data_IF_813385660599
#
_entry.id   IF_813385660599
#
_cell.length_a   1.000
_cell.length_b   1.000
_cell.length_c   1.000
_cell.angle_alpha   90.00
_cell.angle_beta   90.00
_cell.angle_gamma   90.00
#
_symmetry.space_group_name_H-M   'P 1'
#
loop_
_entity.id
_entity.type
_entity.pdbx_description
1 polymer ?
#
# COMPACT_ATOMS: atom_id res chain seq x y z
N UNK A 1 30.24 13.08 -7.60
CA UNK A 1 29.38 12.21 -6.20
C UNK A 1 29.04 11.12 -6.29
N UNK A 2 29.17 9.90 -5.88
CA UNK A 2 28.13 8.46 -5.52
C UNK A 2 26.67 9.00 -5.54
N UNK A 3 26.13 8.55 -6.16
CA UNK A 3 24.64 8.51 -6.30
C UNK A 3 24.16 7.36 -5.18
N UNK A 4 23.42 8.00 -4.04
CA UNK A 4 23.09 6.90 -3.01
C UNK A 4 22.04 5.97 -3.65
N UNK A 5 21.95 4.79 -2.84
CA UNK A 5 21.56 3.66 -3.42
C UNK A 5 19.87 4.22 -2.33
N UNK A 6 19.14 4.23 -2.89
CA UNK A 6 18.23 4.26 -1.65
C UNK A 6 17.38 3.36 -0.76
N UNK A 7 17.14 3.88 0.09
CA UNK A 7 16.72 3.12 1.50
C UNK A 7 15.24 2.76 1.11
N UNK A 8 14.83 1.34 1.58
CA UNK A 8 13.66 0.64 1.26
C UNK A 8 12.83 1.15 2.95
N UNK A 9 12.26 1.87 2.24
CA UNK A 9 11.07 2.36 3.32
C UNK A 9 9.55 2.19 2.70
N UNK A 10 9.09 1.25 2.92
CA UNK A 10 7.64 1.86 3.13
C UNK A 10 6.91 2.85 3.38
N UNK A 11 6.33 3.89 2.50
CA UNK A 11 5.57 5.09 2.37
C UNK A 11 4.01 4.97 2.26
N UNK A 12 3.51 4.09 1.42
CA UNK A 12 1.67 3.47 1.58
C UNK A 12 1.74 2.01 0.67
N UNK A 13 0.63 1.51 1.03
CA UNK A 13 0.19 0.81 0.22
C UNK A 13 -1.04 0.92 -0.59
N UNK A 14 -1.13 0.93 -1.84
CA UNK A 14 -2.86 1.66 -2.60
C UNK A 14 -3.38 0.56 -2.96
N UNK A 15 -5.11 0.79 -2.64
CA UNK A 15 -5.79 -0.47 -3.09
C UNK A 15 -6.49 0.29 -4.00
N UNK A 16 -6.63 -0.26 -5.64
CA UNK A 16 -7.59 0.00 -6.52
C UNK A 16 -9.20 -0.36 -6.07
N UNK A 17 -9.53 0.55 -5.84
CA UNK A 17 -10.85 0.17 -6.08
C UNK A 17 -12.26 0.60 -6.84
N UNK A 18 -11.36 0.98 -8.07
CA UNK A 18 -12.21 1.73 -9.41
C UNK A 18 -13.21 3.17 -9.27
N UNK A 19 -14.53 2.88 -9.65
CA UNK A 19 -15.74 3.34 -9.34
C UNK A 19 -16.29 3.13 -7.57
N UNK A 20 -15.34 2.36 -7.12
CA UNK A 20 -16.55 2.11 -5.74
C UNK A 20 -15.95 2.56 -4.43
N UNK A 21 -15.39 4.00 -4.62
CA UNK A 21 -14.73 4.77 -4.06
C UNK A 21 -15.47 4.79 -2.14
N UNK A 22 -16.64 5.33 -2.40
CA UNK A 22 -17.71 5.50 -1.73
C UNK A 22 -17.77 3.83 -0.89
N UNK A 23 -18.59 2.77 -1.59
CA UNK A 23 -18.35 1.52 -1.01
C UNK A 23 -17.09 1.29 -0.47
N UNK A 24 -16.45 1.47 -0.66
CA UNK A 24 -14.71 0.93 -0.01
C UNK A 24 -14.65 1.73 1.24
N UNK A 25 -14.92 3.16 0.77
CA UNK A 25 -14.93 4.40 2.03
C UNK A 25 -16.00 3.64 3.33
N UNK A 26 -17.03 3.37 2.97
CA UNK A 26 -18.09 2.97 3.93
C UNK A 26 -17.20 1.21 4.53
N UNK A 27 -16.73 0.44 3.76
CA UNK A 27 -16.30 -0.33 3.95
C UNK A 27 -15.36 -0.68 5.16
N UNK A 28 -14.00 0.61 5.07
CA UNK A 28 -12.92 0.78 5.66
C UNK A 28 -12.83 0.91 7.09
N UNK A 29 -14.19 2.19 6.88
CA UNK A 29 -15.17 2.89 8.15
C UNK A 29 -15.40 1.73 9.29
N UNK A 30 -16.26 0.69 8.55
CA UNK A 30 -16.78 -0.73 9.51
C UNK A 30 -15.60 -1.63 9.89
N UNK A 31 -14.49 -1.63 9.51
CA UNK A 31 -13.24 -2.51 9.70
C UNK A 31 -12.67 -1.64 10.66
N UNK A 32 -13.07 -0.38 11.19
CA UNK A 32 -12.78 0.77 12.11
C UNK A 32 -11.41 1.69 12.11
N UNK A 33 -11.19 1.78 10.58
CA UNK A 33 -10.14 3.15 10.31
C UNK A 33 -11.07 4.13 10.00
N UNK A 34 -9.84 5.14 10.87
CA UNK A 34 -10.24 6.44 10.74
C UNK A 34 -9.74 7.11 9.03
N UNK A 35 -11.00 7.41 8.23
CA UNK A 35 -10.51 8.08 7.12
C UNK A 35 -9.99 9.78 6.99
N UNK A 36 -9.44 9.29 6.15
CA UNK A 36 -9.63 11.70 5.53
C UNK A 36 -10.64 11.41 5.28
N UNK A 37 -10.33 13.11 4.50
CA UNK A 37 -11.68 13.37 3.54
C UNK A 37 -11.30 12.99 2.54
N UNK A 38 -12.43 13.13 1.46
CA UNK A 38 -11.67 12.60 0.06
C UNK A 38 -10.72 13.65 -0.52
N UNK A 39 -10.17 12.97 -1.31
CA UNK A 39 -8.81 14.16 -1.86
C UNK A 39 -9.15 13.83 -3.59
N UNK A 40 -8.72 14.86 -4.05
CA UNK A 40 -8.98 14.70 -5.72
C UNK A 40 -7.25 14.90 -6.20
N UNK A 41 -7.02 14.23 -6.48
CA UNK A 41 -5.77 14.23 -7.60
C UNK A 41 -5.82 15.25 -8.69
N UNK A 42 -4.71 16.61 -8.85
CA UNK A 42 -4.99 16.67 -10.23
C UNK A 42 -4.71 16.18 -11.46
N UNK A 43 -4.30 14.83 -10.96
CA UNK A 43 -4.09 13.76 -12.02
C UNK A 43 -5.77 13.06 -12.21
N UNK A 44 -6.76 13.32 -11.96
CA UNK A 44 -8.02 13.07 -12.07
C UNK A 44 -8.27 11.70 -11.28
N UNK A 45 -7.79 10.92 -10.23
CA UNK A 45 -7.97 9.94 -9.24
C UNK A 45 -8.72 10.82 -8.47
N UNK A 46 -9.24 9.91 -7.25
CA UNK A 46 -9.81 10.46 -5.83
C UNK A 46 -9.57 9.61 -5.02
N UNK A 47 -9.15 9.77 -3.96
CA UNK A 47 -8.91 8.97 -2.82
C UNK A 47 -9.45 9.18 -1.27
N UNK A 48 -9.34 8.04 -0.42
CA UNK A 48 -9.39 8.33 1.46
C UNK A 48 -8.31 7.61 1.68
N UNK A 49 -7.22 8.32 2.95
CA UNK A 49 -6.19 7.68 3.61
C UNK A 49 -6.77 7.12 4.68
N UNK A 50 -5.88 6.30 5.12
CA UNK A 50 -5.68 6.05 6.61
C UNK A 50 -4.42 5.90 7.03
N UNK A 51 -4.06 6.96 7.99
CA UNK A 51 -3.01 7.42 8.00
C UNK A 51 -2.55 6.84 9.39
N UNK A 52 -1.42 6.37 9.56
CA UNK A 52 -0.28 5.05 10.37
C UNK A 52 0.39 6.86 11.31
N UNK A 53 1.33 5.77 12.01
CA UNK A 53 2.86 5.86 12.29
C UNK A 53 3.52 6.45 11.10
N UNK A 54 4.03 5.56 10.81
CA UNK A 54 5.13 5.60 9.68
C UNK A 54 4.91 5.99 8.10
N UNK A 55 3.54 5.36 7.83
CA UNK A 55 3.17 4.58 6.58
C UNK A 55 1.47 4.67 6.20
N UNK A 56 0.68 4.68 5.42
CA UNK A 56 -0.63 5.17 5.27
C UNK A 56 -1.07 3.77 4.47
N UNK A 57 -2.40 3.97 4.54
CA UNK A 57 -3.17 2.93 3.05
C UNK A 57 -4.13 3.91 2.28
N UNK A 58 -3.96 3.71 0.98
CA UNK A 58 -4.91 4.59 0.54
C UNK A 58 -5.89 4.05 -0.53
N UNK A 59 -7.11 4.36 -0.33
CA UNK A 59 -8.20 3.81 -1.46
C UNK A 59 -7.95 4.50 -2.05
N UNK A 60 -7.81 4.14 -3.52
CA UNK A 60 -7.68 4.92 -4.54
C UNK A 60 -8.71 4.36 -5.54
N UNK A 61 -9.79 5.39 -6.24
CA UNK A 61 -10.55 5.02 -7.17
C UNK A 61 -10.58 6.78 -8.32
N UNK A 62 -12.10 6.75 -9.02
CA UNK A 62 -12.30 7.09 -9.94
C UNK A 62 -13.65 7.64 -9.27
N UNK A 63 -13.98 9.38 -9.87
CA UNK A 63 -15.02 9.78 -9.93
C UNK A 63 -15.88 9.04 -11.30
N UNK A 64 -17.73 9.19 -11.15
CA UNK A 64 -18.13 9.24 -12.05
C UNK A 64 -17.90 9.82 -13.41
N UNK A 65 -17.41 9.46 -14.60
CA UNK A 65 -17.34 9.90 -15.69
C UNK A 65 -15.88 10.06 -16.42
N UNK A 66 -15.03 9.87 -15.12
CA UNK A 66 -13.42 10.16 -15.24
C UNK A 66 -12.45 8.83 -15.41
N UNK A 67 -13.60 7.91 -15.72
CA UNK A 67 -12.31 6.54 -16.12
C UNK A 67 -11.31 6.22 -16.90
N UNK A 68 -11.64 7.36 -17.57
CA UNK A 68 -10.21 7.20 -19.37
C UNK A 68 -9.51 7.90 -18.28
N UNK A 69 -9.34 8.82 -17.78
CA UNK A 69 -8.20 9.52 -16.52
C UNK A 69 -7.52 8.29 -16.26
N UNK A 70 -6.15 8.11 -15.99
CA UNK A 70 -5.52 7.23 -15.47
C UNK A 70 -5.70 5.39 -15.23
N UNK A 71 -6.34 5.07 -16.66
CA UNK A 71 -6.29 3.86 -17.23
C UNK A 71 -5.09 2.90 -16.70
N UNK A 72 -3.81 3.50 -16.92
CA UNK A 72 -2.51 2.51 -16.40
C UNK A 72 -3.24 2.01 -15.10
N UNK A 73 -4.02 2.81 -14.18
CA UNK A 73 -4.05 1.96 -12.50
C UNK A 73 -5.60 1.61 -12.62
N UNK A 74 -6.41 1.55 -13.40
CA UNK A 74 -7.72 1.00 -13.67
C UNK A 74 -7.94 -0.66 -14.65
N UNK A 75 -6.71 -0.72 -15.07
CA UNK A 75 -6.49 -2.10 -15.70
C UNK A 75 -5.81 -2.86 -15.15
N UNK A 76 -5.13 -2.90 -13.90
CA UNK A 76 -4.56 -3.60 -13.15
C UNK A 76 -5.77 -3.94 -11.97
N UNK A 77 -5.54 -5.49 -11.54
CA UNK A 77 -7.08 -5.63 -10.75
C UNK A 77 -7.38 -5.21 -9.63
N UNK A 78 -8.36 -5.23 -9.39
CA UNK A 78 -9.23 -4.59 -7.97
C UNK A 78 -8.43 -5.01 -7.15
N UNK A 79 -8.40 -4.68 -5.84
CA UNK A 79 -7.82 -4.86 -4.33
C UNK A 79 -6.22 -4.30 -4.28
N UNK A 80 -5.31 -4.67 -3.64
CA UNK A 80 -3.84 -4.30 -3.66
C UNK A 80 -3.38 -4.15 -4.68
N UNK A 81 -2.63 -3.29 -5.27
CA UNK A 81 -1.87 -2.94 -6.79
C UNK A 81 -0.83 -2.11 -6.32
N UNK A 82 -0.63 -1.07 -5.36
CA UNK A 82 0.47 -0.23 -5.52
C UNK A 82 1.37 -0.39 -3.92
N UNK A 83 2.77 -0.83 -4.39
CA UNK A 83 3.82 -0.92 -3.49
C UNK A 83 4.61 0.19 -3.19
N UNK A 84 4.56 1.14 -2.61
CA UNK A 84 5.26 2.62 -2.25
C UNK A 84 6.31 3.19 -1.79
N UNK A 85 7.11 3.25 -1.88
CA UNK A 85 8.73 3.46 -1.34
C UNK A 85 8.66 5.36 -0.98
N UNK A 86 9.22 5.28 0.30
CA UNK A 86 9.17 6.88 0.68
C UNK A 86 10.48 7.25 0.35
N UNK A 87 10.66 8.13 -0.07
CA UNK A 87 11.78 9.39 -0.63
C UNK A 87 11.94 10.61 -0.32
N UNK A 88 13.37 11.03 -0.12
CA UNK A 88 13.55 12.39 0.68
C UNK A 88 13.99 13.46 -0.40
N UNK A 89 14.37 12.78 -2.09
CA UNK A 89 14.70 12.75 -3.36
C UNK A 89 14.44 12.56 -4.49
N UNK A 90 13.41 12.46 -5.01
CA UNK A 90 12.92 12.28 -6.44
C UNK A 90 14.02 12.05 -7.58
N UNK A 91 14.66 13.25 -7.80
CA UNK A 91 15.61 13.44 -8.61
C UNK A 91 16.90 12.60 -8.54
N UNK A 92 17.17 12.16 -6.98
CA UNK A 92 17.99 11.24 -6.78
C UNK A 92 18.04 10.18 -7.51
N UNK A 93 16.62 9.66 -6.95
CA UNK A 93 16.52 8.74 -7.37
C UNK A 93 16.32 7.83 -8.45
N UNK A 94 15.80 9.56 -9.32
CA UNK A 94 15.53 9.24 -10.75
C UNK A 94 16.99 9.13 -11.28
N UNK A 95 17.92 9.85 -11.17
CA UNK A 95 19.57 9.77 -11.29
C UNK A 95 20.28 8.32 -10.86
N UNK A 96 19.76 7.46 -9.84
CA UNK A 96 20.22 6.16 -9.39
C UNK A 96 19.75 5.07 -10.44
N UNK A 97 17.78 5.28 -10.86
CA UNK A 97 17.81 4.06 -11.40
C UNK A 97 18.26 4.17 -13.12
N UNK A 98 18.60 5.45 -13.58
CA UNK A 98 19.38 5.31 -14.73
C UNK A 98 20.87 5.19 -14.75
N UNK A 99 21.67 5.52 -13.55
CA UNK A 99 23.30 4.62 -13.42
C UNK A 99 23.04 3.17 -13.44
N UNK A 100 21.91 2.20 -12.94
CA UNK A 100 21.62 1.09 -12.50
C UNK A 100 21.01 0.11 -13.73
N UNK A 101 20.65 1.03 -14.67
CA UNK A 101 20.23 0.56 -15.76
C UNK A 101 18.29 0.09 -15.40
N UNK A 102 17.97 0.57 -14.58
CA UNK A 102 16.44 -0.10 -13.83
C UNK A 102 15.49 0.77 -14.47
N UNK A 103 14.47 0.42 -15.45
CA UNK A 103 13.50 0.96 -16.35
C UNK A 103 12.34 1.71 -15.48
N UNK A 104 12.48 3.03 -15.84
CA UNK A 104 11.60 3.61 -14.78
C UNK A 104 10.98 4.72 -15.41
N UNK A 105 10.42 6.22 -15.46
CA UNK A 105 9.87 7.12 -15.66
C UNK A 105 10.64 8.41 -14.60
N UNK A 106 11.11 9.37 -15.43
CA UNK A 106 11.34 10.54 -14.50
C UNK A 106 10.46 11.08 -13.43
N UNK A 107 11.01 11.44 -12.42
CA UNK A 107 10.41 11.97 -12.00
C UNK A 107 9.30 13.33 -11.85
N UNK A 108 8.02 13.28 -11.55
CA UNK A 108 7.06 13.35 -11.56
C UNK A 108 6.32 14.38 -10.63
N UNK A 109 5.68 15.62 -10.80
CA UNK A 109 4.95 16.47 -9.74
C UNK A 109 3.51 15.84 -9.23
N UNK A 110 2.60 16.22 -8.64
CA UNK A 110 1.46 16.62 -8.85
C UNK A 110 1.09 16.41 -7.53
N UNK A 111 -0.28 16.98 -6.88
CA UNK A 111 -0.92 17.68 -5.76
C UNK A 111 -2.75 17.43 -5.68
N UNK A 112 -2.60 17.24 -4.45
CA UNK A 112 -4.60 17.30 -4.11
C UNK A 112 -4.11 18.56 -2.89
N UNK A 113 -5.62 19.41 -3.19
CA UNK A 113 -6.49 19.89 -2.11
C UNK A 113 -6.57 19.12 -1.12
N UNK A 114 -6.25 19.31 -0.07
CA UNK A 114 -6.65 18.94 1.44
C UNK A 114 -7.13 20.24 2.30
N UNK A 115 -8.24 19.56 3.72
CA UNK A 115 -9.03 20.25 4.30
C UNK A 115 -8.05 19.71 5.32
N UNK A 116 -7.36 20.73 6.00
CA UNK A 116 -6.77 20.28 7.48
C UNK A 116 -7.87 19.81 8.69
N UNK A 117 -7.85 19.31 9.55
CA UNK A 117 -8.59 19.09 10.86
C UNK A 117 -9.18 20.38 11.46
N UNK A 118 -7.83 21.39 11.24
CA UNK A 118 -8.68 23.27 11.82
C UNK A 118 -9.34 23.99 10.69
N UNK A 119 -9.89 23.10 10.10
CA UNK A 119 -10.35 23.86 8.75
C UNK A 119 -9.42 24.57 7.35
N UNK A 120 -8.51 24.74 8.15
CA UNK A 120 -7.91 25.65 7.11
C UNK A 120 -7.52 24.27 5.46
N UNK A 121 -7.01 25.30 4.60
CA UNK A 121 -7.01 24.36 3.41
C UNK A 121 -5.21 24.55 2.49
N UNK A 122 -4.71 23.38 2.39
CA UNK A 122 -3.72 23.25 1.83
C UNK A 122 -3.38 22.81 0.61
N UNK A 123 -2.48 22.86 0.00
CA UNK A 123 -2.02 21.36 -1.09
C UNK A 123 -1.19 20.61 -0.53
N UNK A 124 -1.58 19.88 -0.23
CA UNK A 124 -0.28 17.95 -0.27
C UNK A 124 -0.36 17.59 -1.53
N UNK A 125 1.38 18.61 -1.92
CA UNK A 125 2.55 18.17 -2.71
C UNK A 125 3.28 16.94 -3.10
N UNK A 126 3.72 16.47 -4.15
CA UNK A 126 3.97 15.19 -4.00
C UNK A 126 4.94 14.72 -5.79
N UNK A 127 5.69 14.24 -5.53
CA UNK A 127 6.60 13.88 -6.47
C UNK A 127 7.20 12.53 -6.80
N UNK A 128 7.00 11.77 -7.23
CA UNK A 128 7.22 10.23 -7.87
C UNK A 128 7.72 10.05 -9.18
N UNK A 129 8.73 8.82 -8.69
CA UNK A 129 9.80 7.81 -10.08
C UNK A 129 8.76 6.46 -10.09
N UNK A 130 8.39 6.15 -10.70
CA UNK A 130 7.65 5.00 -11.41
C UNK A 130 8.69 3.65 -11.70
N UNK A 131 8.79 2.86 -11.38
CA UNK A 131 8.76 1.53 -12.22
C UNK A 131 8.43 1.13 -13.50
N UNK A 132 8.87 0.90 -14.30
CA UNK A 132 8.34 0.03 -15.48
C UNK A 132 6.92 -1.24 -14.83
N UNK A 133 5.92 -1.15 -15.60
CA UNK A 133 5.05 -2.24 -15.25
C UNK A 133 5.23 -3.49 -15.87
N UNK A 134 6.35 -3.66 -16.13
CA UNK A 134 7.16 -4.97 -16.77
C UNK A 134 8.10 -5.35 -15.27
N UNK A 135 8.35 -4.36 -14.70
CA UNK A 135 9.10 -4.89 -13.62
C UNK A 135 8.12 -5.33 -12.03
N UNK A 136 6.66 -4.74 -12.34
CA UNK A 136 5.63 -5.10 -11.30
C UNK A 136 4.38 -5.33 -12.03
N UNK A 137 4.21 -6.75 -12.25
CA UNK A 137 3.01 -7.44 -12.99
C UNK A 137 2.39 -6.93 -12.15
N UNK A 138 0.54 -6.70 -12.74
CA UNK A 138 -0.57 -6.86 -11.95
C UNK A 138 -0.81 -5.51 -10.77
N UNK A 139 0.17 -4.68 -11.08
CA UNK A 139 0.43 -3.71 -10.12
C UNK A 139 1.55 -2.19 -10.17
N UNK A 140 1.77 -1.72 -9.40
CA UNK A 140 2.36 -0.45 -9.96
C UNK A 140 3.39 -0.74 -8.25
N UNK A 141 4.87 -0.13 -8.76
CA UNK A 141 5.87 0.23 -8.07
C UNK A 141 6.20 1.65 -8.03
N UNK A 142 6.40 2.53 -6.93
CA UNK A 142 7.03 4.20 -7.24
C UNK A 142 7.76 4.52 -5.72
N UNK A 143 8.28 5.57 -5.77
CA UNK A 143 8.93 6.43 -5.03
C UNK A 143 7.86 7.80 -4.90
N UNK A 144 7.88 7.91 -3.55
CA UNK A 144 7.20 8.76 -3.07
C UNK A 144 7.73 9.69 -2.56
N UNK A 145 7.90 10.77 -2.72
CA UNK A 145 8.68 12.17 -2.22
C UNK A 145 7.07 13.11 -1.69
N UNK A 146 7.26 13.28 -0.62
CA UNK A 146 5.77 14.44 -0.03
C UNK A 146 6.77 15.58 0.16
N UNK A 147 6.60 16.87 -0.30
CA UNK A 147 6.62 17.76 -0.18
C UNK A 147 6.39 18.99 0.97
N UNK A 148 5.03 18.68 1.36
CA UNK A 148 4.37 19.03 2.37
C UNK A 148 3.66 17.72 3.22
N UNK A 149 4.32 17.10 4.01
CA UNK A 149 3.92 16.21 4.71
C UNK A 149 3.18 16.16 5.91
N UNK A 150 3.10 17.58 6.32
CA UNK A 150 2.01 18.01 7.32
C UNK A 150 0.87 17.81 6.71
N UNK A 151 0.57 18.21 5.49
CA UNK A 151 -0.72 17.94 4.77
C UNK A 151 -1.12 16.38 4.81
N UNK A 152 -0.34 15.42 5.24
CA UNK A 152 -0.80 14.08 5.51
C UNK A 152 -1.00 13.49 6.80
N UNK A 153 0.42 14.26 7.33
CA UNK A 153 0.29 13.24 8.80
C UNK A 153 -0.27 14.80 9.36
N UNK A 154 -1.47 14.04 10.09
CA UNK A 154 -2.23 14.73 11.15
C UNK A 154 -2.29 14.38 12.04
N UNK A 155 -2.03 14.63 13.72
CA UNK A 155 -2.25 13.15 14.42
C UNK A 155 -3.77 12.71 14.73
N UNK A 156 -4.45 13.98 14.56
CA UNK A 156 -5.98 13.53 14.43
C UNK A 156 -6.53 12.31 13.57
N UNK A 157 -5.81 11.93 12.16
CA UNK A 157 -5.76 11.54 11.36
C UNK A 157 -5.23 9.86 12.10
N UNK A 158 -4.47 9.87 12.59
CA UNK A 158 -3.69 8.70 13.27
C UNK A 158 -4.45 7.79 14.26
N UNK A 159 -5.29 8.43 14.47
CA UNK A 159 -6.09 7.62 15.78
C UNK A 159 -7.79 7.03 14.96
N UNK A 160 -7.10 5.55 15.05
CA UNK A 160 -8.28 5.04 14.43
C UNK A 160 -8.77 4.16 15.78
N UNK A 161 -10.35 3.61 15.67
CA UNK A 161 -11.31 2.98 16.63
C UNK A 161 -10.65 1.58 17.11
N UNK A 162 -9.97 1.02 15.77
CA UNK A 162 -9.36 -0.51 15.51
C UNK A 162 -7.75 -0.65 16.01
N UNK A 163 -7.12 0.71 16.96
CA UNK A 163 -5.90 1.08 16.95
C UNK A 163 -4.74 0.41 16.29
N UNK A 164 -5.21 0.05 14.79
CA UNK A 164 -3.89 0.34 13.95
C UNK A 164 -2.76 1.63 13.80
N UNK A 165 -1.86 1.17 13.81
CA UNK A 165 -0.49 1.78 14.27
C UNK A 165 0.22 1.86 13.11
N UNK A 166 0.41 0.74 12.11
CA UNK A 166 1.56 0.55 11.12
C UNK A 166 0.78 -0.31 10.35
N UNK A 167 1.43 -0.38 8.60
CA UNK A 167 1.28 -1.86 8.12
C UNK A 167 2.90 -2.10 8.51
N UNK A 168 3.14 -3.47 8.87
CA UNK A 168 4.05 -4.57 9.23
C UNK A 168 5.08 -5.15 8.59
N UNK A 169 3.27 -5.61 7.55
CA UNK A 169 4.17 -6.67 6.08
C UNK A 169 3.20 -6.48 4.68
N UNK A 170 3.78 -6.62 3.87
CA UNK A 170 3.12 -6.18 1.96
C UNK A 170 3.41 -7.80 1.14
N UNK A 171 2.18 -8.32 0.76
CA UNK A 171 2.65 -9.59 0.76
C UNK A 171 2.32 -9.58 -1.03
N UNK A 172 3.55 -9.89 -1.88
CA UNK A 172 3.38 -10.13 -2.98
C UNK A 172 2.94 -11.80 -3.42
N UNK A 173 2.07 -12.11 -4.17
CA UNK A 173 1.88 -14.03 -4.14
C UNK A 173 2.32 -13.86 -5.72
N UNK A 174 3.51 -15.10 -5.55
CA UNK A 174 4.08 -15.02 -7.23
C UNK A 174 4.57 -16.19 -7.63
N UNK A 175 4.52 -17.10 -8.81
CA UNK A 175 5.13 -18.23 -8.49
C UNK A 175 6.93 -18.51 -8.59
N UNK A 176 7.67 -17.38 -8.94
CA UNK A 176 8.83 -17.76 -8.47
C UNK A 176 9.68 -16.60 -7.81
N UNK A 177 9.17 -16.44 -6.56
CA UNK A 177 10.03 -15.46 -5.79
C UNK A 177 10.97 -14.80 -5.60
N UNK A 178 11.98 -15.49 -6.07
CA UNK A 178 13.62 -15.28 -6.53
C UNK A 178 13.47 -14.34 -7.74
N UNK A 179 13.07 -14.57 -8.77
CA UNK A 179 12.89 -13.96 -9.75
C UNK A 179 11.97 -12.48 -9.64
N UNK A 180 10.92 -12.05 -8.61
CA UNK A 180 10.15 -11.30 -8.23
C UNK A 180 10.94 -10.33 -7.21
N UNK A 181 11.73 -11.14 -6.62
CA UNK A 181 12.33 -10.29 -5.69
C UNK A 181 13.90 -9.73 -6.30
N UNK A 182 14.78 -10.19 -7.40
CA UNK A 182 15.30 -9.34 -8.42
C UNK A 182 15.22 -7.70 -8.92
N UNK A 183 14.35 -7.75 -9.24
CA UNK A 183 14.34 -5.98 -9.72
C UNK A 183 14.71 -5.08 -8.23
N UNK A 184 13.80 -5.81 -6.75
CA UNK A 184 14.15 -5.00 -5.71
C UNK A 184 15.73 -4.73 -5.22
N UNK A 185 16.34 -5.89 -5.30
CA UNK A 185 17.78 -6.74 -5.16
C UNK A 185 18.69 -5.82 -5.54
N UNK A 186 18.36 -5.56 -7.28
CA UNK A 186 18.99 -4.30 -7.78
C UNK A 186 18.43 -2.40 -7.16
N UNK A 187 17.60 -2.79 -6.85
CA UNK A 187 17.09 -1.49 -6.48
C UNK A 187 17.88 -0.99 -5.33
N UNK A 188 17.77 -1.66 -3.84
CA UNK A 188 17.95 -1.83 -2.93
C UNK A 188 19.41 -2.51 -2.12
N UNK A 189 19.97 -3.08 -3.12
CA UNK A 189 21.37 -3.57 -2.28
C UNK A 189 20.43 -5.30 -2.23
N UNK A 190 21.28 -6.37 -2.94
CA UNK A 190 21.26 -7.90 -2.75
C UNK A 190 20.86 -8.06 -1.10
N UNK A 191 22.18 -7.19 -0.08
CA UNK A 191 22.15 -7.34 1.36
C UNK A 191 20.95 -7.22 2.45
N UNK A 192 19.52 -6.02 1.81
CA UNK A 192 18.43 -6.18 1.91
C UNK A 192 17.30 -7.04 2.03
N UNK A 193 17.91 -8.30 0.88
CA UNK A 193 16.98 -9.32 0.53
C UNK A 193 17.36 -10.34 2.11
N UNK A 194 16.67 -10.99 2.19
CA UNK A 194 16.68 -12.56 3.05
C UNK A 194 15.55 -12.98 2.20
N UNK A 195 16.48 -14.39 2.07
CA UNK A 195 15.67 -15.64 2.00
C UNK A 195 15.02 -16.58 2.91
N UNK A 196 14.15 -16.84 2.64
CA UNK A 196 12.92 -17.24 3.76
C UNK A 196 12.67 -19.03 3.65
N UNK A 197 12.04 -19.58 4.88
CA UNK A 197 11.58 -20.88 4.89
C UNK A 197 10.28 -20.87 3.25
N UNK A 198 10.47 -22.22 2.40
CA UNK A 198 9.32 -21.86 1.60
C UNK A 198 10.10 -21.67 0.32
N UNK A 199 10.97 -21.28 0.09
CA UNK A 199 11.40 -20.14 -1.39
C UNK A 199 11.17 -18.75 -1.11
N UNK A 200 10.63 -18.22 -0.05
CA UNK A 200 9.89 -16.69 0.20
C UNK A 200 11.36 -15.92 -0.06
N UNK A 201 10.79 -14.68 -0.17
CA UNK A 201 12.15 -13.58 -0.42
C UNK A 201 11.50 -12.47 0.71
N UNK A 202 12.03 -11.51 1.48
CA UNK A 202 11.88 -10.80 2.56
C UNK A 202 12.70 -9.52 2.39
N UNK A 203 12.30 -8.10 1.70
CA UNK A 203 12.66 -7.44 2.05
C UNK A 203 12.51 -6.04 3.18
N UNK A 204 13.13 -6.02 4.06
CA UNK A 204 12.80 -4.66 5.53
C UNK A 204 12.78 -4.02 4.48
N UNK A 205 11.96 -2.69 5.08
CA UNK A 205 11.04 -1.50 4.43
C UNK A 205 10.77 -1.03 5.89
N UNK A 206 11.99 -0.59 6.27
CA UNK A 206 11.53 0.32 7.24
C UNK A 206 10.82 -0.38 8.36
N UNK A 207 9.44 0.06 9.12
CA UNK A 207 9.09 -0.82 10.07
C UNK A 207 8.30 -1.89 9.56
N UNK A 208 8.25 -1.87 8.08
CA UNK A 208 7.56 -3.15 7.19
C UNK A 208 8.81 -3.85 6.68
N UNK A 209 7.82 -4.69 6.21
CA UNK A 209 8.47 -6.15 5.63
C UNK A 209 7.61 -6.17 4.37
N UNK A 210 8.21 -6.31 2.87
CA UNK A 210 7.63 -6.76 1.89
C UNK A 210 8.03 -8.26 1.72
N UNK A 211 7.22 -9.11 1.35
CA UNK A 211 7.32 -10.47 1.23
C UNK A 211 7.18 -11.11 -0.23
N UNK A 212 7.83 -11.69 -0.63
CA UNK A 212 7.58 -12.00 -2.22
C UNK A 212 7.65 -13.65 -1.62
N UNK A 213 6.12 -14.61 -2.06
CA UNK A 213 5.81 -15.87 -1.74
C UNK A 213 4.55 -16.43 -2.58
N UNK A 214 5.36 -17.57 -2.79
CA UNK A 214 3.99 -18.62 -3.21
C UNK A 214 2.45 -18.47 -2.56
N UNK A 215 1.22 -18.80 -3.36
CA UNK A 215 0.22 -18.71 -2.58
C UNK A 215 -0.79 -19.14 -1.43
N UNK A 216 0.55 -20.85 -1.32
CA UNK A 216 0.48 -21.54 -0.20
C UNK A 216 0.54 -20.28 1.06
N UNK A 217 1.61 -19.88 1.12
CA UNK A 217 1.84 -18.79 1.79
C UNK A 217 0.61 -17.57 2.63
N UNK A 218 0.13 -17.09 1.72
CA UNK A 218 -1.51 -16.53 2.22
C UNK A 218 -3.10 -17.48 2.76
N UNK A 219 -2.93 -18.31 1.94
CA UNK A 219 -3.75 -19.35 2.35
C UNK A 219 -3.72 -20.07 3.59
N UNK A 220 -2.38 -20.40 4.61
CA UNK A 220 -2.06 -20.79 5.48
C UNK A 220 -2.05 -19.73 6.68
N UNK A 221 -2.02 -17.99 6.19
CA UNK A 221 -1.80 -17.50 7.32
C UNK A 221 -2.87 -16.24 7.15
N UNK A 222 -3.33 -16.17 6.07
CA UNK A 222 -5.03 -15.01 5.79
C UNK A 222 -5.67 -16.03 5.92
N UNK A 223 -7.13 -15.41 5.62
CA UNK A 223 -8.51 -16.14 4.94
C UNK A 223 -8.74 -16.72 3.93
N UNK A 224 -7.48 -16.68 2.90
CA UNK A 224 -7.56 -16.56 1.31
C UNK A 224 -6.76 -15.39 0.45
N UNK A 225 -7.10 -16.28 -0.47
CA UNK A 225 -6.25 -14.84 -1.55
C UNK A 225 -7.51 -14.47 -2.09
N UNK A 226 -7.68 -13.19 -3.31
CA UNK A 226 -8.79 -12.58 -3.58
C UNK A 226 -9.21 -13.15 -4.74
N UNK A 227 -10.41 -13.33 -4.35
CA UNK A 227 -11.47 -14.11 -5.42
C UNK A 227 -11.50 -14.38 -6.78
N UNK A 228 -10.65 -13.23 -7.23
CA UNK A 228 -10.60 -13.26 -8.58
C UNK A 228 -9.22 -13.31 -8.96
N UNK A 229 -8.14 -13.92 -7.76
CA UNK A 229 -6.56 -14.66 -8.12
C UNK A 229 -6.57 -15.75 -9.08
N UNK A 230 -6.16 -16.08 -10.32
CA UNK A 230 -5.61 -16.43 -11.51
C UNK A 230 -4.56 -17.43 -11.74
N UNK A 231 -3.72 -16.88 -10.64
CA UNK A 231 -2.25 -18.13 -10.33
C UNK A 231 -1.56 -17.07 -11.03
N UNK A 232 -1.78 -15.70 -11.34
CA UNK A 232 -0.67 -14.70 -11.38
C UNK A 232 -0.28 -14.02 -10.89
N UNK A 233 1.23 -13.18 -10.59
CA UNK A 233 1.64 -12.14 -9.70
C UNK A 233 0.42 -11.01 -9.28
N UNK A 234 0.22 -10.97 -8.02
CA UNK A 234 -0.55 -10.55 -7.05
C UNK A 234 -0.24 -9.74 -6.03
N UNK A 235 -0.59 -8.64 -6.06
CA UNK A 235 -0.33 -8.11 -4.60
C UNK A 235 -1.73 -8.44 -3.68
N UNK A 236 -1.50 -9.21 -3.34
CA UNK A 236 -2.67 -9.63 -1.90
C UNK A 236 -2.71 -9.67 -0.37
N UNK A 237 -2.24 -9.50 0.23
CA UNK A 237 -2.23 -9.12 1.90
C UNK A 237 -1.50 -8.24 2.53
N UNK A 238 -1.64 -7.62 3.28
CA UNK A 238 -1.05 -6.95 4.28
C UNK A 238 -1.37 -7.22 5.93
N UNK A 239 0.04 -7.22 6.24
CA UNK A 239 -0.10 -7.39 8.42
C UNK A 239 -0.32 -6.34 8.91
N UNK A 240 -1.47 -5.16 9.09
CA UNK A 240 -1.39 -4.14 10.30
C UNK A 240 -1.15 -4.52 11.84
N UNK A 241 -0.32 -3.86 12.61
CA UNK A 241 0.07 -3.85 13.91
C UNK A 241 -1.21 -2.94 14.69
N UNK A 242 -2.20 -3.75 15.59
CA UNK A 242 -2.45 -3.17 16.71
C UNK A 242 -1.83 -3.15 17.61
N UNK A 243 -2.23 -1.46 18.42
CA UNK A 243 -1.64 -1.77 19.52
C UNK A 243 -2.68 -2.43 20.90
N UNK A 244 -3.86 -2.68 20.64
CA UNK A 244 -4.97 -3.11 21.39
C UNK A 244 -5.94 -4.21 20.01
N UNK A 245 -6.00 -5.64 19.89
CA UNK A 245 -6.63 -6.17 19.47
C UNK A 245 -7.94 -6.57 20.23
N UNK A 246 -8.01 -6.42 21.36
CA UNK A 246 -9.82 -6.15 21.61
C UNK A 246 -10.54 -4.96 20.71
N UNK A 247 -9.80 -3.72 20.44
CA UNK A 247 -10.62 -2.68 19.57
C UNK A 247 -10.75 -3.10 18.54
N UNK A 248 -9.77 -3.96 17.85
CA UNK A 248 -10.10 -4.35 16.31
C UNK A 248 -11.12 -5.64 16.16
N UNK A 249 -11.32 -6.48 17.49
CA UNK A 249 -12.56 -7.39 17.17
C UNK A 249 -13.90 -6.23 17.87
N UNK A 250 -13.64 -5.30 18.79
CA UNK A 250 -15.15 -4.51 18.58
C UNK A 250 -15.16 -3.52 17.83
N UNK A 251 -14.07 -3.29 16.53
CA UNK A 251 -14.82 -2.50 15.49
C UNK A 251 -15.05 -3.26 14.78
N UNK A 252 -15.06 -4.65 14.03
CA UNK A 252 -15.61 -5.42 13.33
C UNK A 252 -16.48 -6.01 13.88
N UNK A 253 -17.12 -6.04 15.09
CA UNK A 253 -18.50 -6.45 15.49
C UNK A 253 -19.47 -5.27 15.39
N UNK A 254 -18.90 -3.94 15.55
CA UNK A 254 -19.77 -2.83 15.55
C UNK A 254 -19.98 -2.87 14.16
N UNK A 255 -18.96 -3.06 12.92
CA UNK A 255 -19.35 -2.89 11.86
C UNK A 255 -19.69 -3.94 10.86
N UNK A 256 -20.49 -5.03 11.99
CA UNK A 256 -20.82 -6.38 11.39
C UNK A 256 -19.77 -7.11 9.73
N UNK A 257 -19.17 -7.00 10.75
CA UNK A 257 -17.73 -7.69 9.52
C UNK A 257 -17.33 -8.97 9.56
N UNK A 258 -17.36 -9.90 9.05
CA UNK A 258 -16.99 -11.25 9.27
C UNK A 258 -15.36 -11.24 9.89
N UNK A 259 -14.63 -12.26 10.43
CA UNK A 259 -13.30 -12.03 10.82
C UNK A 259 -13.36 -13.81 11.65
N UNK A 260 -12.10 -14.11 11.51
CA UNK A 260 -11.49 -15.49 12.04
C UNK A 260 -10.57 -14.60 13.26
N UNK A 261 -10.87 -15.13 14.49
CA UNK A 261 -9.37 -14.85 15.46
C UNK A 261 -8.77 -16.21 15.54
N UNK A 262 -8.02 -15.43 16.23
CA UNK A 262 -6.27 -16.21 16.15
C UNK A 262 -6.00 -16.08 17.19
N UNK A 263 -4.61 -16.83 18.25
CA UNK A 263 -4.31 -16.72 19.45
C UNK A 263 -3.42 -15.53 19.49
N UNK A 264 -2.93 -14.89 18.53
CA UNK A 264 -1.50 -13.61 18.25
C UNK A 264 -2.74 -12.62 17.15
N UNK A 265 -3.85 -12.90 16.60
CA UNK A 265 -4.45 -12.17 15.69
C UNK A 265 -5.71 -12.39 15.33
N UNK A 266 -6.10 -11.16 14.86
CA UNK A 266 -7.64 -11.13 14.16
C UNK A 266 -7.52 -11.25 12.48
N UNK A 267 -8.22 -12.10 11.70
CA UNK A 267 -8.12 -12.15 9.99
C UNK A 267 -9.12 -11.97 9.14
N UNK A 268 -9.17 -11.19 8.45
CA UNK A 268 -10.67 -10.44 7.44
C UNK A 268 -10.03 -10.90 6.08
N UNK A 269 -11.31 -11.60 5.87
CA UNK A 269 -11.02 -12.12 3.86
C UNK A 269 -10.74 -11.02 2.80
N UNK A 270 -10.20 -11.40 2.23
CA UNK A 270 -10.03 -10.28 0.68
C UNK A 270 -11.20 -9.49 0.10
N UNK A 271 -12.01 -10.64 0.82
CA UNK A 271 -13.50 -10.20 -0.20
C UNK A 271 -14.20 -9.70 0.91
N UNK A 272 -14.03 -9.27 2.37
CA UNK A 272 -14.69 -8.42 3.07
C UNK A 272 -13.63 -6.94 3.26
N UNK A 273 -12.92 -6.81 2.48
CA UNK A 273 -11.28 -5.53 2.74
C UNK A 273 -11.05 -5.21 1.19
N UNK A 274 -12.21 -5.10 -0.01
CA UNK A 274 -11.95 -4.50 -1.26
C UNK A 274 -10.58 -5.27 -1.90
N UNK A 275 -10.68 -6.97 -1.75
CA UNK A 275 -9.72 -7.34 -2.59
C UNK A 275 -8.54 -7.74 -1.68
N UNK A 276 -8.64 -7.46 -0.62
CA UNK A 276 -7.11 -7.37 -0.01
C UNK A 276 -7.32 -8.38 1.53
N UNK A 277 -6.74 -9.27 1.62
CA UNK A 277 -6.77 -10.38 2.66
C UNK A 277 -5.58 -9.44 4.23
N UNK A 278 -6.43 -8.94 5.00
CA UNK A 278 -5.97 -8.39 6.17
C UNK A 278 -5.55 -8.87 7.06
N UNK A 279 -4.34 -9.03 8.06
CA UNK A 279 -4.07 -9.75 8.97
C UNK A 279 -4.28 -8.54 10.20
N UNK A 280 -4.46 -8.10 11.42
CA UNK A 280 -4.20 -7.63 12.41
C UNK A 280 -3.70 -8.43 13.33
N UNK A 281 -2.44 -7.55 13.86
CA UNK A 281 -1.21 -8.29 15.18
C UNK A 281 -1.08 -7.58 15.97
N UNK A 282 -0.92 -7.80 17.79
CA UNK A 282 -0.21 -6.75 18.29
C UNK A 282 1.31 -6.74 17.89
#
# INVERSE_FOLDING_TARGET
MAIPVPVPQLDHAVINVADRLDDASALYRRLGFQLTPRGHHSLGSSNHLAVFGDNYLELLGYEAGRAHRRQDIWQAPAGLSGLVWKTGDADAVWRYLESQDIDGDPAASFYRPVQLPDGSSQQARFRTVRLRPALVPNGRSFFCQHETPQAVWQPVWQQHPNAVTDIIEFVVVVQDPAAAALPYSRLFGADKLTACQQGAFVLKAGVATVRFAAAHYVTQRFTGLPPDYDGSARMAALTLRSSDLRRVKASLLLGDVPFREEPDAIVVSAEQASGVALRFQA
#
